data_IF_403260410863
#
_entry.id   IF_403260410863
#
_cell.length_a   1.000
_cell.length_b   1.000
_cell.length_c   1.000
_cell.angle_alpha   90.00
_cell.angle_beta   90.00
_cell.angle_gamma   90.00
#
_symmetry.space_group_name_H-M   'P 1'
#
loop_
_entity.id
_entity.type
_entity.pdbx_description
1 polymer ?
#
# COMPACT_ATOMS: atom_id res chain seq x y z
N UNK A 1 -36.08 -15.88 -5.45
CA UNK A 1 -35.02 -15.95 -6.05
C UNK A 1 -33.44 -15.37 -5.06
N UNK A 2 -32.58 -16.61 -4.69
CA UNK A 2 -32.04 -16.73 -3.66
C UNK A 2 -30.27 -15.89 -4.67
N UNK A 3 -30.34 -15.03 -4.57
CA UNK A 3 -29.07 -14.34 -4.67
C UNK A 3 -27.73 -15.18 -4.04
N UNK A 4 -27.23 -15.78 -4.70
CA UNK A 4 -25.59 -16.13 -4.04
C UNK A 4 -24.73 -14.96 -4.10
N UNK A 5 -24.61 -14.48 -2.95
CA UNK A 5 -23.44 -13.63 -2.55
C UNK A 5 -22.46 -14.12 -2.39
N UNK A 6 -21.88 -14.20 -3.72
CA UNK A 6 -20.25 -14.46 -3.83
C UNK A 6 -19.14 -14.42 -2.69
N UNK A 7 -18.03 -15.38 -2.55
CA UNK A 7 -17.54 -14.99 -1.18
C UNK A 7 -16.18 -13.99 -1.12
N UNK A 8 -15.93 -13.61 -2.13
CA UNK A 8 -15.04 -12.36 -2.39
C UNK A 8 -16.42 -11.03 -2.24
N UNK A 9 -17.02 -10.97 -2.22
CA UNK A 9 -18.13 -9.71 -2.11
C UNK A 9 -18.17 -9.69 -0.42
N UNK A 10 -18.49 -10.82 0.01
CA UNK A 10 -18.47 -10.86 1.55
C UNK A 10 -16.98 -9.98 2.75
N UNK A 11 -16.18 -10.71 1.61
CA UNK A 11 -15.12 -10.45 2.20
C UNK A 11 -14.17 -8.73 1.73
N UNK A 12 -14.82 -8.16 0.78
CA UNK A 12 -14.63 -7.21 0.47
C UNK A 12 -15.23 -6.20 1.11
N UNK A 13 -16.12 -6.83 1.65
CA UNK A 13 -17.01 -5.85 2.57
C UNK A 13 -16.83 -5.98 4.20
N UNK A 14 -15.99 -6.95 4.57
CA UNK A 14 -15.49 -6.67 5.96
C UNK A 14 -14.29 -5.56 6.08
N UNK A 15 -13.52 -6.31 4.61
CA UNK A 15 -12.34 -5.42 4.60
C UNK A 15 -12.07 -3.39 4.86
N UNK A 16 -13.87 -3.16 3.93
CA UNK A 16 -13.96 -1.77 4.10
C UNK A 16 -14.39 -1.57 5.87
N UNK A 17 -14.74 -2.54 6.57
CA UNK A 17 -14.92 -2.51 7.69
C UNK A 17 -13.68 -1.92 8.65
N UNK A 18 -13.05 -2.81 8.40
CA UNK A 18 -11.60 -3.22 9.55
C UNK A 18 -10.81 -1.55 8.65
N UNK A 19 -10.78 -1.35 7.47
CA UNK A 19 -10.22 -0.07 6.88
C UNK A 19 -10.65 1.43 8.09
N UNK A 20 -12.21 1.12 7.78
CA UNK A 20 -12.47 2.10 8.83
C UNK A 20 -12.58 2.56 10.13
N UNK A 21 -12.56 1.02 10.72
CA UNK A 21 -11.77 1.55 12.22
C UNK A 21 -10.14 1.71 12.30
N UNK A 22 -9.62 1.21 11.24
CA UNK A 22 -8.29 2.04 10.71
C UNK A 22 -7.95 3.39 10.82
N UNK A 23 -8.97 4.07 9.81
CA UNK A 23 -9.19 5.37 9.85
C UNK A 23 -9.74 6.39 11.12
N UNK A 24 -10.83 5.90 11.85
CA UNK A 24 -11.02 6.20 12.91
C UNK A 24 -9.90 6.09 13.48
N UNK A 25 -9.31 5.31 14.06
CA UNK A 25 -7.89 4.95 14.52
C UNK A 25 -6.65 6.07 13.91
N UNK A 26 -6.70 6.95 12.99
CA UNK A 26 -5.93 6.88 12.25
C UNK A 26 -4.38 7.65 13.17
N UNK A 27 -4.46 9.48 13.99
CA UNK A 27 -3.65 9.03 14.81
C UNK A 27 -2.82 8.30 15.56
N UNK A 28 -3.54 7.41 16.53
CA UNK A 28 -3.01 6.76 17.38
C UNK A 28 -2.06 5.99 16.22
N UNK A 29 -2.53 5.27 15.60
CA UNK A 29 -1.88 4.10 14.74
C UNK A 29 -1.01 5.27 13.89
N UNK A 30 -0.80 6.14 13.35
CA UNK A 30 0.19 6.88 13.12
C UNK A 30 1.59 7.48 14.03
N UNK A 31 0.95 7.68 15.47
CA UNK A 31 1.83 7.72 16.64
C UNK A 31 2.91 5.99 17.00
N UNK A 32 2.12 4.96 16.65
CA UNK A 32 2.74 3.69 17.02
C UNK A 32 3.77 3.20 15.76
N UNK A 33 3.29 4.00 13.96
CA UNK A 33 3.75 3.68 13.39
C UNK A 33 5.25 4.82 13.10
N UNK A 34 5.12 5.59 13.40
CA UNK A 34 6.37 6.52 14.23
C UNK A 34 7.39 6.49 15.55
N UNK A 35 6.68 5.89 16.57
CA UNK A 35 7.44 5.39 17.70
C UNK A 35 7.60 3.99 17.57
N UNK A 36 7.08 3.17 17.21
CA UNK A 36 7.52 1.70 17.38
C UNK A 36 8.07 0.78 16.22
N UNK A 37 7.23 1.68 15.27
CA UNK A 37 8.21 0.69 13.84
C UNK A 37 6.73 -0.17 12.98
N UNK A 38 5.73 0.14 13.64
CA UNK A 38 4.52 -1.53 13.54
C UNK A 38 3.42 -0.79 12.69
N UNK A 39 2.81 -1.21 11.49
CA UNK A 39 1.79 -0.60 11.22
C UNK A 39 0.80 -2.33 11.11
N UNK A 40 -0.51 -1.97 11.02
CA UNK A 40 -1.59 -2.89 11.09
C UNK A 40 -2.17 -3.01 9.55
N UNK A 41 -1.60 -4.06 9.07
CA UNK A 41 -2.47 -4.53 7.99
C UNK A 41 -3.77 -5.35 8.05
N UNK A 42 -4.52 -4.33 7.08
CA UNK A 42 -6.18 -5.08 6.76
C UNK A 42 -5.93 -5.75 6.06
N UNK A 43 -6.99 -7.29 6.58
CA UNK A 43 -7.19 -8.30 5.31
C UNK A 43 -8.87 -8.70 5.70
N UNK A 44 -8.85 -9.92 4.85
CA UNK A 44 -10.82 -9.96 5.35
C UNK A 44 -10.75 -11.09 6.48
N UNK A 45 -9.67 -11.52 6.80
CA UNK A 45 -9.03 -11.70 8.04
C UNK A 45 -9.25 -11.15 9.25
N UNK A 46 -9.20 -9.74 8.54
CA UNK A 46 -9.02 -8.85 10.34
C UNK A 46 -7.62 -7.93 10.27
N UNK A 47 -6.98 -7.90 11.16
CA UNK A 47 -6.14 -6.44 11.87
C UNK A 47 -4.51 -8.04 12.00
N UNK A 48 -3.57 -7.44 11.17
CA UNK A 48 -2.00 -8.16 12.02
C UNK A 48 -1.05 -6.85 11.85
N UNK A 49 -0.39 -6.73 12.64
CA UNK A 49 0.92 -5.90 12.91
C UNK A 49 1.94 -6.41 12.00
N UNK A 50 2.21 -5.77 11.40
CA UNK A 50 3.66 -5.62 10.62
C UNK A 50 4.78 -4.93 11.05
N UNK A 51 5.93 -5.05 10.75
CA UNK A 51 7.09 -4.11 10.95
C UNK A 51 7.06 -3.43 9.76
N UNK A 52 7.42 -2.14 9.95
CA UNK A 52 7.79 -1.37 9.17
C UNK A 52 9.03 -0.53 8.94
N UNK A 53 9.99 -1.24 10.02
CA UNK A 53 11.13 -0.46 10.22
C UNK A 53 12.37 -0.99 9.31
N UNK A 54 13.34 -0.12 9.05
CA UNK A 54 14.56 -0.58 7.79
C UNK A 54 15.05 -1.46 7.94
N UNK A 55 15.28 -1.86 8.89
CA UNK A 55 16.26 -3.39 8.74
C UNK A 55 15.38 -4.39 9.42
N UNK A 56 14.44 -4.50 9.80
CA UNK A 56 13.31 -5.53 9.45
C UNK A 56 12.05 -5.84 8.78
N UNK A 57 12.36 -5.11 7.40
CA UNK A 57 11.00 -4.98 6.78
C UNK A 57 10.26 -6.48 6.70
N UNK A 58 8.84 -6.04 6.37
CA UNK A 58 7.27 -6.75 6.50
C UNK A 58 7.38 -7.86 6.53
N UNK A 59 8.19 -7.79 8.30
CA UNK A 59 8.29 -8.99 9.36
C UNK A 59 6.86 -8.73 9.79
N UNK A 60 6.72 -10.22 10.19
CA UNK A 60 5.33 -10.31 11.29
C UNK A 60 6.01 -10.16 12.63
N UNK A 61 4.71 -9.17 13.19
CA UNK A 61 5.57 -8.79 15.22
C UNK A 61 5.02 -9.44 16.13
N UNK A 62 6.03 -10.34 16.70
CA UNK A 62 5.74 -11.19 17.47
C UNK A 62 4.66 -10.74 18.39
N UNK A 63 3.71 -11.86 19.05
CA UNK A 63 2.58 -11.66 19.93
C UNK A 63 1.44 -11.32 19.17
N UNK A 64 1.65 -11.08 17.54
CA UNK A 64 0.40 -11.30 17.43
C UNK A 64 -0.23 -12.78 16.46
N UNK A 65 -0.32 -13.60 16.89
CA UNK A 65 -1.04 -15.01 16.22
C UNK A 65 -1.93 -14.87 15.62
N UNK A 66 -1.74 -14.90 14.28
CA UNK A 66 -2.71 -14.62 13.19
C UNK A 66 -3.32 -13.35 13.07
N UNK A 67 -4.24 -13.74 12.47
CA UNK A 67 -5.26 -11.93 12.21
C UNK A 67 -6.20 -11.90 13.32
N UNK A 68 -6.38 -10.32 13.84
CA UNK A 68 -7.53 -10.29 15.17
C UNK A 68 -8.56 -9.55 14.23
N UNK A 69 -9.67 -9.81 14.74
CA UNK A 69 -10.88 -9.38 14.04
C UNK A 69 -11.37 -7.95 14.87
N UNK A 70 -11.13 -8.05 16.65
CA UNK A 70 -11.54 -6.71 17.12
C UNK A 70 -10.49 -5.78 16.99
N UNK A 71 -10.45 -4.74 16.97
CA UNK A 71 -9.73 -3.91 16.78
C UNK A 71 -9.14 -3.26 18.41
N UNK A 72 -9.89 -3.47 19.15
CA UNK A 72 -9.30 -3.10 20.38
C UNK A 72 -8.56 -4.06 21.07
N UNK A 73 -8.53 -5.51 20.70
CA UNK A 73 -7.74 -6.31 20.86
C UNK A 73 -6.21 -6.66 20.55
N UNK A 74 -6.16 -5.67 18.88
CA UNK A 74 -5.38 -5.53 18.34
C UNK A 74 -4.65 -4.11 18.53
N UNK A 75 -5.35 -2.92 19.53
CA UNK A 75 -4.89 -1.96 19.59
C UNK A 75 -4.17 -2.11 21.03
N UNK A 76 -4.54 -3.07 22.25
CA UNK A 76 -4.21 -3.45 23.60
C UNK A 76 -2.77 -4.44 23.14
N UNK A 77 -2.25 -5.22 22.61
CA UNK A 77 -1.41 -5.81 21.79
C UNK A 77 -0.28 -4.49 21.66
N UNK A 78 -0.75 -3.99 20.92
CA UNK A 78 0.01 -2.97 20.22
C UNK A 78 0.80 -1.77 21.28
N UNK A 79 -0.51 -1.10 22.34
CA UNK A 79 -0.01 -0.54 23.60
C UNK A 79 1.42 -1.27 24.41
N UNK A 80 1.25 -2.56 24.33
CA UNK A 80 2.12 -3.34 25.36
C UNK A 80 3.09 -3.67 24.68
N UNK A 81 3.62 -3.37 23.48
CA UNK A 81 4.92 -4.08 22.63
C UNK A 81 5.47 -3.05 22.86
N UNK A 82 6.79 -3.24 22.60
CA UNK A 82 8.29 -2.05 22.63
C UNK A 82 8.16 -1.81 20.98
N UNK A 83 9.30 -1.23 21.07
CA UNK A 83 9.53 -0.66 19.49
C UNK A 83 10.27 -1.64 18.77
N UNK A 84 10.14 -2.27 17.69
CA UNK A 84 10.25 -3.37 17.10
C UNK A 84 12.05 -3.54 16.87
N UNK A 85 12.99 -2.40 17.35
CA UNK A 85 14.24 -2.85 17.15
C UNK A 85 15.01 -3.70 18.76
N UNK A 86 13.43 -3.71 19.46
CA UNK A 86 13.70 -4.60 20.53
C UNK A 86 13.05 -5.89 20.28
N UNK A 87 12.66 -6.29 18.88
CA UNK A 87 11.89 -7.57 18.98
C UNK A 87 12.52 -8.29 17.77
N UNK A 88 12.55 -9.52 18.15
CA UNK A 88 12.97 -11.08 17.55
C UNK A 88 12.19 -11.22 16.54
N UNK A 89 11.94 -10.23 15.36
CA UNK A 89 11.32 -10.31 14.45
C UNK A 89 11.66 -11.55 13.73
N UNK A 90 11.31 -12.86 13.63
CA UNK A 90 11.69 -14.30 12.80
C UNK A 90 11.51 -13.59 10.88
N UNK A 91 12.11 -14.39 10.76
CA UNK A 91 12.31 -14.20 9.08
C UNK A 91 11.66 -12.66 8.15
N UNK A 92 12.61 -11.55 8.50
CA UNK A 92 12.14 -10.35 7.37
C UNK A 92 12.05 -10.28 6.23
N UNK A 93 10.97 -11.24 5.22
CA UNK A 93 10.85 -11.44 4.67
C UNK A 93 12.37 -11.57 3.00
N UNK A 94 13.37 -12.25 3.88
CA UNK A 94 14.29 -12.83 3.22
C UNK A 94 15.42 -10.99 2.77
N UNK A 95 15.28 -10.16 3.60
CA UNK A 95 15.57 -8.81 3.59
C UNK A 95 14.95 -8.32 2.05
N UNK A 96 14.44 -8.60 1.22
CA UNK A 96 13.89 -8.06 0.05
C UNK A 96 13.97 -6.49 -0.57
N UNK A 97 14.76 -6.12 -1.39
CA UNK A 97 14.04 -4.58 -2.11
C UNK A 97 13.02 -4.41 -2.07
N UNK A 98 11.88 -5.05 -2.82
CA UNK A 98 10.31 -5.04 -3.00
C UNK A 98 9.86 -5.22 -1.42
N UNK A 99 10.32 -5.56 -0.39
CA UNK A 99 9.89 -5.38 1.09
C UNK A 99 10.41 -4.28 1.65
N UNK A 100 11.44 -4.12 1.45
CA UNK A 100 12.04 -2.81 2.24
C UNK A 100 11.34 -1.53 1.26
N UNK A 101 11.18 -1.42 0.56
CA UNK A 101 10.39 -0.22 -0.71
C UNK A 101 8.78 -0.31 -0.34
N UNK A 102 8.21 -1.27 -0.37
CA UNK A 102 6.85 -1.40 0.90
C UNK A 102 7.01 -0.93 2.16
N UNK A 103 7.94 -1.39 2.95
CA UNK A 103 7.88 -0.84 4.50
C UNK A 103 7.87 0.46 4.29
N UNK A 104 9.38 0.99 3.66
CA UNK A 104 9.56 2.94 3.43
C UNK A 104 7.71 3.53 2.74
N UNK A 105 7.42 2.61 1.61
CA UNK A 105 6.53 3.92 1.81
C UNK A 105 4.68 3.47 2.46
N UNK A 106 4.55 2.76 3.00
CA UNK A 106 3.98 2.54 4.15
C UNK A 106 4.24 3.24 5.52
N UNK A 107 5.56 3.67 5.75
CA UNK A 107 6.02 4.50 6.66
C UNK A 107 5.81 5.72 6.39
N UNK A 108 6.09 5.85 5.20
CA UNK A 108 5.88 7.44 4.60
C UNK A 108 4.05 8.17 4.44
N UNK A 109 3.40 6.65 3.96
CA UNK A 109 2.05 6.91 3.88
C UNK A 109 1.32 7.65 5.34
N UNK A 110 2.09 7.17 6.07
CA UNK A 110 1.15 7.21 7.34
C UNK A 110 1.72 8.10 8.28
N UNK A 111 2.81 8.27 8.34
CA UNK A 111 3.80 9.17 9.17
C UNK A 111 4.30 10.72 8.42
N UNK A 112 4.75 10.83 7.43
CA UNK A 112 5.37 11.95 6.62
C UNK A 112 4.12 13.19 6.27
N UNK A 113 4.28 14.71 6.20
CA UNK A 113 3.39 15.41 5.86
C UNK A 113 3.68 16.09 4.67
N UNK A 114 4.41 15.17 3.90
CA UNK A 114 5.09 15.55 2.41
C UNK A 114 4.28 14.26 1.54
N UNK A 115 3.42 14.99 0.84
CA UNK A 115 2.81 14.17 -0.17
C UNK A 115 3.40 13.04 -0.87
N UNK A 116 2.78 11.88 -1.19
CA UNK A 116 3.23 10.31 -1.74
C UNK A 116 3.63 10.47 -3.29
N UNK A 117 2.98 11.42 -3.92
CA UNK A 117 3.65 11.90 -5.23
C UNK A 117 5.06 12.85 -5.18
N UNK A 118 5.34 13.28 -4.65
CA UNK A 118 6.96 13.96 -4.08
C UNK A 118 7.58 12.71 -3.70
N UNK A 119 7.55 12.47 -3.42
CA UNK A 119 8.36 10.80 -2.34
C UNK A 119 8.15 9.92 -3.95
N UNK A 120 7.85 9.75 -4.66
CA UNK A 120 7.58 9.01 -6.23
C UNK A 120 7.64 9.78 -7.11
N UNK A 121 8.28 10.92 -6.95
CA UNK A 121 8.50 11.79 -8.10
C UNK A 121 7.72 12.02 -9.44
N UNK A 122 6.25 11.78 -8.66
CA UNK A 122 5.19 11.93 -9.63
C UNK A 122 4.17 12.68 -9.60
N UNK A 123 4.46 14.01 -8.71
CA UNK A 123 3.78 14.91 -9.10
C UNK A 123 3.03 15.82 -10.28
N UNK A 124 3.12 15.48 -11.13
CA UNK A 124 2.70 15.79 -13.10
C UNK A 124 1.21 14.52 -13.27
N UNK A 125 1.73 13.19 -12.69
CA UNK A 125 0.70 12.70 -13.06
C UNK A 125 -0.28 11.99 -11.51
N UNK A 126 0.02 12.70 -10.30
CA UNK A 126 -1.30 12.70 -9.70
C UNK A 126 -0.77 14.15 -8.31
N UNK A 127 -1.69 14.78 -7.80
CA UNK A 127 -1.84 15.66 -7.10
C UNK A 127 -1.70 14.83 -5.85
N UNK A 128 -2.61 14.05 -5.10
CA UNK A 128 -2.80 12.85 -4.32
C UNK A 128 -2.53 11.85 -4.58
N UNK A 129 -1.83 11.01 -3.22
CA UNK A 129 -1.86 9.20 -3.42
C UNK A 129 -2.27 8.69 -1.84
N UNK A 130 -3.45 8.32 -1.97
CA UNK A 130 -3.89 7.69 -0.14
C UNK A 130 -4.18 6.67 -0.33
N UNK A 131 -2.83 5.82 0.88
CA UNK A 131 -3.10 4.65 0.82
C UNK A 131 -4.11 3.51 1.38
N UNK A 132 -4.41 2.94 0.94
CA UNK A 132 -5.98 2.36 0.82
C UNK A 132 -5.19 0.59 2.05
N UNK A 133 -4.65 -0.23 1.52
CA UNK A 133 -4.22 -1.43 2.39
C UNK A 133 -2.68 -2.60 0.86
N UNK A 134 -1.88 -2.86 1.64
CA UNK A 134 -1.02 -3.64 0.95
C UNK A 134 -1.00 -5.10 1.04
N UNK A 135 -0.37 -5.96 0.43
CA UNK A 135 -0.59 -7.68 0.14
C UNK A 135 -2.44 -7.69 0.06
N UNK A 136 -2.92 -7.24 -0.80
CA UNK A 136 -4.33 -7.60 -1.02
C UNK A 136 -4.54 -8.87 -2.10
N UNK A 137 -5.13 -10.32 -1.68
CA UNK A 137 -5.90 -10.84 -2.62
C UNK A 137 -6.41 -11.14 -1.95
N UNK A 138 -7.42 -11.29 -3.44
CA UNK A 138 -8.71 -11.63 -3.47
C UNK A 138 -9.56 -12.21 -4.66
N UNK A 139 -9.60 -13.49 -5.14
CA UNK A 139 -9.95 -14.31 -6.12
C UNK A 139 -8.46 -13.63 -7.54
N UNK A 140 -9.14 -13.05 -8.17
CA UNK A 140 -8.52 -12.80 -9.39
C UNK A 140 -7.54 -11.58 -9.37
N UNK A 141 -7.49 -10.75 -7.81
CA UNK A 141 -7.20 -9.45 -7.83
C UNK A 141 -6.04 -9.94 -6.88
N UNK A 142 -5.01 -9.23 -7.15
CA UNK A 142 -3.72 -9.32 -6.26
C UNK A 142 -2.76 -7.88 -6.81
N UNK A 143 -2.52 -7.21 -5.88
CA UNK A 143 -1.80 -6.18 -5.45
C UNK A 143 -0.48 -5.78 -4.69
N UNK A 144 0.68 -5.90 -4.45
CA UNK A 144 1.52 -5.72 -3.73
C UNK A 144 1.15 -4.32 -2.42
N UNK A 145 0.91 -3.18 -3.08
CA UNK A 145 -0.23 -2.34 -2.49
C UNK A 145 -1.25 -1.44 -3.23
N UNK A 146 -2.08 -0.74 -2.62
CA UNK A 146 -2.99 -0.19 -3.06
C UNK A 146 -3.48 0.89 -2.94
N UNK A 147 -3.65 2.01 -3.15
CA UNK A 147 -3.89 3.66 -3.11
C UNK A 147 -5.12 3.95 -4.40
N UNK A 148 -5.51 5.32 -3.40
CA UNK A 148 -6.49 5.61 -4.25
C UNK A 148 -5.82 7.24 -4.70
N UNK A 149 -5.59 7.55 -6.05
CA UNK A 149 -4.94 8.62 -6.45
C UNK A 149 -6.30 9.88 -6.40
N UNK A 150 -5.82 10.86 -6.21
CA UNK A 150 -6.57 12.06 -6.59
C UNK A 150 -6.21 13.05 -8.06
N UNK A 151 -6.41 13.03 -9.10
CA UNK A 151 -6.26 14.15 -10.45
C UNK A 151 -6.99 15.02 -10.33
N UNK A 152 -6.49 16.25 -9.90
CA UNK A 152 -7.64 17.70 -10.03
C UNK A 152 -9.02 17.24 -9.01
N UNK A 153 -10.04 17.04 -9.36
CA UNK A 153 -11.06 16.53 -8.62
C UNK A 153 -11.90 15.59 -8.98
N UNK A 154 -10.94 14.61 -9.96
CA UNK A 154 -11.39 13.04 -9.61
C UNK A 154 -10.57 12.08 -8.98
N UNK A 155 -11.37 11.54 -8.25
CA UNK A 155 -10.17 10.52 -7.44
C UNK A 155 -10.32 8.83 -7.94
N UNK A 156 -9.65 8.13 -8.08
CA UNK A 156 -9.50 6.62 -8.66
C UNK A 156 -8.55 5.66 -8.37
N UNK A 157 -8.63 4.41 -8.49
CA UNK A 157 -7.81 3.36 -7.91
C UNK A 157 -6.26 3.73 -8.63
N UNK A 158 -5.05 2.96 -7.36
CA UNK A 158 -3.87 2.95 -8.10
C UNK A 158 -3.57 1.82 -7.67
N UNK A 159 -3.30 0.25 -8.56
CA UNK A 159 -2.93 -0.75 -8.66
C UNK A 159 -1.44 -0.29 -8.74
N UNK A 160 -0.37 -1.10 -7.35
CA UNK A 160 0.97 -0.61 -7.35
C UNK A 160 1.83 -1.93 -6.77
N UNK A 161 2.28 -2.43 -8.43
CA UNK A 161 3.43 -4.07 -8.11
C UNK A 161 4.50 -3.23 -7.91
N UNK A 162 5.57 -4.15 -6.92
CA UNK A 162 6.97 -3.88 -6.36
C UNK A 162 7.93 -4.63 -7.35
N UNK A 163 8.50 -4.52 -7.90
CA UNK A 163 9.95 -5.73 -8.86
C UNK A 163 11.51 -5.24 -7.83
N UNK A 164 11.85 -6.15 -8.06
CA UNK A 164 13.41 -6.31 -8.40
C UNK A 164 13.96 -6.58 -9.79
N UNK A 165 13.10 -6.70 -10.55
CA UNK A 165 13.20 -7.41 -12.04
C UNK A 165 12.44 -7.13 -13.13
N UNK A 166 12.39 -7.18 -14.19
CA UNK A 166 11.71 -6.43 -15.68
C UNK A 166 10.75 -7.90 -16.38
N UNK A 167 10.16 -8.60 -15.55
CA UNK A 167 9.72 -9.53 -16.24
C UNK A 167 8.37 -9.44 -16.00
N UNK A 168 7.29 -8.42 -17.09
CA UNK A 168 6.26 -7.37 -17.26
C UNK A 168 5.18 -8.07 -17.97
N UNK A 169 5.14 -9.37 -18.81
CA UNK A 169 4.42 -9.94 -19.75
C UNK A 169 3.15 -10.54 -18.98
N UNK A 170 2.96 -11.53 -18.08
CA UNK A 170 2.52 -12.03 -16.96
C UNK A 170 2.31 -10.75 -15.67
N UNK A 171 2.63 -9.86 -15.52
CA UNK A 171 2.04 -8.63 -15.23
C UNK A 171 1.11 -7.91 -15.92
N UNK A 172 1.24 -7.67 -17.32
CA UNK A 172 0.22 -6.78 -17.73
C UNK A 172 -1.15 -7.58 -17.49
N UNK A 173 -0.85 -9.41 -17.65
CA UNK A 173 -2.71 -9.97 -17.23
C UNK A 173 -2.66 -9.94 -16.19
N UNK A 174 -1.87 -10.07 -15.30
CA UNK A 174 -2.64 -9.58 -13.87
C UNK A 174 -3.38 -8.36 -13.52
N UNK A 175 -2.52 -7.72 -13.94
CA UNK A 175 -2.79 -6.17 -13.68
C UNK A 175 -4.53 -5.83 -14.56
N UNK A 176 -4.65 -5.78 -15.82
CA UNK A 176 -5.47 -5.94 -16.87
C UNK A 176 -7.01 -7.21 -15.98
N UNK A 177 -6.89 -8.22 -15.22
CA UNK A 177 -7.16 -9.14 -15.00
C UNK A 177 -7.95 -8.35 -13.14
N UNK A 178 -7.14 -7.44 -12.74
CA UNK A 178 -7.62 -6.67 -11.69
C UNK A 178 -8.35 -5.64 -11.44
N UNK A 179 -7.96 -5.27 -12.81
CA UNK A 179 -8.74 -3.81 -13.54
C UNK A 179 -10.35 -4.42 -13.55
N UNK A 180 -10.48 -5.42 -14.46
CA UNK A 180 -11.59 -6.10 -14.50
C UNK A 180 -12.30 -6.40 -13.39
N UNK A 181 -12.36 -6.97 -12.34
CA UNK A 181 -12.52 -7.19 -11.67
C UNK A 181 -12.86 -6.33 -10.46
N UNK A 182 -12.02 -5.50 -9.99
CA UNK A 182 -12.29 -4.10 -9.74
C UNK A 182 -13.51 -3.08 -10.38
N UNK A 183 -14.10 -3.61 -11.35
CA UNK A 183 -14.80 -3.19 -12.13
C UNK A 183 -16.16 -3.65 -11.93
N UNK A 184 -16.52 -5.07 -12.03
CA UNK A 184 -17.31 -5.69 -11.51
C UNK A 184 -17.47 -5.91 -10.22
N UNK A 185 -16.46 -5.52 -9.28
CA UNK A 185 -17.06 -5.44 -7.65
C UNK A 185 -17.23 -4.19 -7.17
N UNK A 186 -17.29 -3.19 -8.42
CA UNK A 186 -17.03 -1.42 -8.26
C UNK A 186 -17.81 -1.58 -6.85
N UNK A 187 -18.91 -1.75 -6.24
CA UNK A 187 -19.54 -1.29 -4.90
C UNK A 187 -18.68 -1.41 -3.78
N UNK A 188 -17.79 -2.53 -4.18
CA UNK A 188 -17.11 -2.91 -2.73
C UNK A 188 -16.34 -2.44 -2.42
N UNK A 189 -15.60 -2.13 -4.06
CA UNK A 189 -14.13 -1.08 -3.90
C UNK A 189 -14.80 0.08 -3.40
N UNK A 190 -15.74 0.63 -3.74
CA UNK A 190 -16.26 1.87 -3.47
C UNK A 190 -16.25 2.10 -2.33
N UNK A 191 -17.05 1.17 -1.21
CA UNK A 191 -16.82 0.99 0.21
C UNK A 191 -15.51 0.55 0.87
N UNK A 192 -14.47 0.28 0.52
CA UNK A 192 -13.20 0.29 0.92
C UNK A 192 -12.15 1.48 0.42
N UNK A 193 -12.56 2.07 -0.50
CA UNK A 193 -12.22 3.85 -0.64
C UNK A 193 -13.10 4.45 0.39
N UNK A 194 -14.14 4.72 0.37
CA UNK A 194 -14.36 5.98 1.01
C UNK A 194 -14.44 5.66 2.32
N UNK A 195 -13.97 4.18 3.27
CA UNK A 195 -13.30 4.18 4.12
C UNK A 195 -11.94 4.25 4.38
N UNK A 196 -11.73 5.05 3.58
CA UNK A 196 -10.39 5.54 3.80
C UNK A 196 -10.01 7.31 3.74
N UNK A 197 -11.10 7.84 2.52
CA UNK A 197 -10.93 9.36 2.20
C UNK A 197 -12.08 9.99 2.92
N UNK A 198 -13.14 8.77 3.76
CA UNK A 198 -14.14 9.28 4.47
C UNK A 198 -15.26 10.19 3.58
N UNK A 199 -16.19 10.91 3.74
CA UNK A 199 -16.98 11.74 3.07
C UNK A 199 -16.97 13.41 3.06
N UNK A 200 -17.47 13.86 2.09
CA UNK A 200 -17.24 15.35 1.62
C UNK A 200 -17.61 16.39 2.67
N UNK A 201 -17.58 17.69 2.49
CA UNK A 201 -18.15 18.78 3.27
C UNK A 201 -19.11 18.67 3.57
N UNK A 202 -20.30 17.98 2.96
CA UNK A 202 -21.74 17.63 2.65
C UNK A 202 -21.85 16.73 3.44
N UNK A 203 -21.17 15.34 3.73
CA UNK A 203 -21.69 14.43 4.50
C UNK A 203 -21.83 13.16 3.28
N UNK A 204 -21.78 13.86 2.10
CA UNK A 204 -21.62 12.21 0.55
C UNK A 204 -20.48 11.30 0.15
N UNK A 205 -20.92 10.47 -0.27
CA UNK A 205 -19.69 9.43 -0.29
C UNK A 205 -19.18 10.30 -2.05
N UNK A 206 -17.62 10.32 -1.34
CA UNK A 206 -17.13 10.89 -2.38
C UNK A 206 -16.60 10.42 -4.05
N UNK A 207 -17.47 10.81 -4.91
CA UNK A 207 -17.33 10.12 -6.42
C UNK A 207 -15.64 9.38 -6.67
N UNK A 208 -15.53 7.68 -7.27
CA UNK A 208 -14.57 7.14 -7.59
C UNK A 208 -14.81 7.04 -9.08
N UNK A 209 -13.84 7.37 -9.99
CA UNK A 209 -13.88 7.20 -11.14
C UNK A 209 -13.04 5.22 -11.50
N UNK A 210 -14.36 4.12 -11.89
CA UNK A 210 -13.71 2.75 -12.13
C UNK A 210 -13.04 2.95 -13.31
N UNK A 211 -13.60 3.46 -14.64
CA UNK A 211 -12.65 3.53 -15.53
C UNK A 211 -11.62 4.13 -15.37
N UNK A 212 -10.63 4.28 -14.82
CA UNK A 212 -9.19 5.14 -14.67
C UNK A 212 -8.75 4.12 -13.06
N UNK A 213 -8.73 2.79 -13.69
CA UNK A 213 -7.97 2.17 -12.87
C UNK A 213 -6.69 1.77 -13.05
N UNK A 214 -5.52 3.35 -12.40
CA UNK A 214 -4.32 3.06 -13.09
C UNK A 214 -3.36 1.86 -12.74
N UNK A 215 -2.34 1.75 -13.03
CA UNK A 215 -1.27 0.59 -13.21
C UNK A 215 0.14 1.10 -12.68
N UNK A 216 0.62 1.16 -11.37
CA UNK A 216 1.96 1.45 -11.67
C UNK A 216 3.10 0.50 -11.20
N UNK A 217 3.84 0.07 -11.50
CA UNK A 217 4.96 -0.73 -11.11
C UNK A 217 6.18 0.57 -10.69
N UNK A 218 6.74 -0.22 -9.69
CA UNK A 218 7.33 0.83 -9.05
C UNK A 218 9.08 -0.14 -9.07
N UNK A 219 10.15 0.48 -9.69
CA UNK A 219 11.38 -0.43 -9.21
C UNK A 219 12.55 0.49 -9.10
N UNK A 220 13.89 -0.43 -8.15
CA UNK A 220 14.95 0.26 -7.77
C UNK A 220 15.29 0.74 -9.53
N UNK A 221 15.36 1.87 -9.54
CA UNK A 221 17.01 2.33 -10.99
C UNK A 221 17.52 1.79 -10.83
N UNK A 222 18.42 1.73 -11.99
CA UNK A 222 20.13 0.96 -12.28
C UNK A 222 20.89 2.29 -12.31
N UNK A 223 22.31 2.36 -11.69
CA UNK A 223 22.83 3.42 -11.79
C UNK A 223 23.79 3.20 -13.29
N UNK A 224 23.87 2.08 -14.35
CA UNK A 224 23.92 2.44 -15.08
C UNK A 224 22.81 2.55 -16.41
N UNK A 225 23.24 3.54 -17.27
CA UNK A 225 22.10 4.23 -18.01
C UNK A 225 21.57 3.39 -19.13
N UNK A 226 21.34 2.05 -19.04
CA UNK A 226 20.57 1.34 -19.74
C UNK A 226 18.98 1.56 -20.15
N UNK A 227 18.37 2.20 -20.82
CA UNK A 227 17.14 2.53 -21.06
C UNK A 227 15.66 1.60 -20.66
N UNK A 228 14.72 2.12 -20.92
CA UNK A 228 13.62 1.09 -20.22
C UNK A 228 13.42 -0.20 -21.98
N UNK A 229 12.98 -1.27 -21.54
CA UNK A 229 13.22 -2.23 -22.61
C UNK A 229 11.99 -2.07 -23.15
N UNK A 230 12.12 -2.43 -24.23
CA UNK A 230 10.87 -2.56 -25.43
C UNK A 230 9.67 -2.66 -24.39
N UNK A 231 9.68 -3.98 -23.67
CA UNK A 231 8.71 -4.41 -22.93
C UNK A 231 8.10 -2.71 -22.10
N UNK A 232 8.86 -2.25 -21.51
CA UNK A 232 8.68 -1.23 -20.52
C UNK A 232 7.87 0.43 -21.39
N UNK A 233 8.65 0.24 -22.60
CA UNK A 233 8.29 1.27 -23.21
C UNK A 233 6.74 0.78 -24.00
N UNK A 234 6.59 -0.56 -24.52
CA UNK A 234 5.33 -1.02 -24.53
C UNK A 234 4.12 -0.94 -23.49
N UNK A 235 4.49 -1.11 -22.27
CA UNK A 235 3.71 -0.93 -21.23
C UNK A 235 3.34 0.90 -20.96
N UNK A 236 3.88 1.16 -21.26
CA UNK A 236 3.94 3.13 -20.68
C UNK A 236 3.03 3.80 -22.22
N UNK A 237 2.48 2.77 -23.44
CA UNK A 237 1.62 2.86 -24.59
C UNK A 237 -0.16 3.25 -23.76
N UNK A 238 -0.29 2.80 -23.00
CA UNK A 238 -1.58 2.79 -22.41
C UNK A 238 -1.75 3.76 -21.12
N UNK A 239 -2.60 5.10 -21.52
CA UNK A 239 -2.01 6.43 -20.80
C UNK A 239 -2.32 5.58 -19.30
N UNK A 240 -3.07 4.74 -18.74
CA UNK A 240 -3.58 3.88 -17.49
C UNK A 240 -2.21 3.34 -17.07
N UNK A 241 -1.26 3.18 -18.06
CA UNK A 241 -0.23 2.45 -17.33
C UNK A 241 1.10 3.40 -16.72
N UNK A 242 1.86 3.01 -15.65
CA UNK A 242 2.80 3.71 -15.25
C UNK A 242 4.31 3.16 -14.69
N UNK A 243 5.02 3.39 -15.18
CA UNK A 243 6.41 3.06 -14.69
C UNK A 243 7.44 3.55 -13.81
N UNK A 244 7.63 3.98 -12.49
CA UNK A 244 8.47 4.35 -11.51
C UNK A 244 9.56 4.47 -11.29
N UNK A 245 10.62 4.73 -11.78
CA UNK A 245 11.76 4.39 -11.02
C UNK A 245 12.41 5.06 -10.10
N UNK A 246 12.43 4.32 -8.59
CA UNK A 246 13.05 4.79 -7.51
C UNK A 246 14.22 4.66 -7.16
N UNK A 247 15.16 5.61 -6.75
CA UNK A 247 16.54 4.98 -6.96
C UNK A 247 16.98 4.41 -5.46
N UNK A 248 17.77 3.23 -5.49
CA UNK A 248 18.00 2.50 -4.93
C UNK A 248 19.59 2.83 -3.98
N UNK A 249 20.02 4.33 -4.51
CA UNK A 249 20.94 4.79 -3.60
C UNK A 249 20.44 5.68 -2.76
N UNK A 250 19.43 6.37 -3.07
CA UNK A 250 18.00 6.99 -1.79
C UNK A 250 18.11 5.56 -1.02
N UNK A 251 17.52 4.96 -1.12
CA UNK A 251 16.90 3.74 -0.39
C UNK A 251 18.10 3.01 0.23
N UNK A 252 19.33 2.92 0.16
CA UNK A 252 20.36 2.15 0.71
C UNK A 252 20.66 3.29 1.98
N UNK A 253 21.15 4.44 1.50
CA UNK A 253 21.59 5.79 2.46
C UNK A 253 19.95 5.91 3.40
N UNK A 254 19.05 5.64 3.04
CA UNK A 254 17.62 5.23 3.94
C UNK A 254 17.50 4.09 4.74
N UNK A 255 18.63 3.08 4.27
CA UNK A 255 17.91 1.86 4.74
C UNK A 255 19.68 1.50 6.26
N UNK A 256 20.46 2.18 6.17
CA UNK A 256 21.81 1.65 6.75
C UNK A 256 21.56 2.21 8.25
N UNK A 257 20.46 3.72 8.26
CA UNK A 257 20.56 4.17 10.18
C UNK A 257 19.55 3.42 10.47
N UNK A 258 19.34 3.66 10.83
CA UNK A 258 18.35 2.90 12.45
C UNK A 258 16.74 3.42 12.72
N UNK A 259 16.64 4.37 11.82
CA UNK A 259 15.40 5.21 11.43
C UNK A 259 15.88 6.06 10.00
N UNK A 260 14.32 5.99 9.60
CA UNK A 260 13.93 6.54 8.33
C UNK A 260 13.77 7.96 8.40
N UNK A 261 13.87 8.44 10.30
CA UNK A 261 13.81 9.85 10.74
C UNK A 261 15.17 10.60 10.42
N UNK A 262 16.02 10.18 10.26
CA UNK A 262 17.49 10.43 10.59
C UNK A 262 18.25 10.69 9.21
N UNK A 263 17.55 10.49 8.10
CA UNK A 263 17.98 10.11 6.71
C UNK A 263 18.44 11.70 6.03
N UNK A 264 17.44 12.91 6.24
CA UNK A 264 17.65 13.87 5.25
C UNK A 264 18.57 14.65 5.60
N UNK A 265 19.56 14.70 6.39
CA UNK A 265 21.03 15.66 6.37
C UNK A 265 21.45 14.90 4.93
N UNK A 266 20.71 14.60 3.68
CA UNK A 266 21.58 14.45 2.61
C UNK A 266 21.33 14.29 1.25
N UNK A 267 19.58 15.46 1.32
CA UNK A 267 19.47 16.16 0.49
C UNK A 267 18.69 17.55 0.33
#
# INVERSE_FOLDING_TARGET
MSTEVSSGSMDLNKIASFLRTRQESAEYLKKVAKDKNIYIRVSYSGFRAISIHPKQPCGAVPGFTGYIQEFDKAKDLLERLPRVDQLSIENPGNNKPEHRLQAYLIYHSLVRERSMPEILGCKHRFDELTFVTDELKLENIRSDMLFLARKDDVFFPVVVELKNGRLLNRLQEQLQNTNRAMIESKLHFEAMFQAVIGKDANGLDIPIDFSRVNRVIIWPRRDSGGGLSSSSAQFQRDPLNCVLEFCPVALGRLLDRDSYASVFDLF
#
